data_IF_334403120668
#
_entry.id   IF_334403120668
#
_cell.length_a   1.000
_cell.length_b   1.000
_cell.length_c   1.000
_cell.angle_alpha   90.00
_cell.angle_beta   90.00
_cell.angle_gamma   90.00
#
_symmetry.space_group_name_H-M   'P 1'
#
loop_
_entity.id
_entity.type
_entity.pdbx_description
1 polymer ?
#
# COMPACT_ATOMS: atom_id res chain seq x y z
N UNK A 1 -1.10 18.57 -0.28
CA UNK A 1 -0.04 17.39 -0.46
C UNK A 1 -1.17 16.37 -0.51
N UNK A 2 -1.61 15.26 -1.52
CA UNK A 2 -1.88 14.01 -0.92
C UNK A 2 -1.35 13.10 -0.17
N UNK A 3 -1.79 12.67 0.82
CA UNK A 3 -0.62 11.97 1.63
C UNK A 3 -1.31 10.45 1.98
N UNK A 4 -1.09 9.39 1.35
CA UNK A 4 -1.05 7.91 1.75
C UNK A 4 -0.68 7.23 2.77
N UNK A 5 -1.36 6.54 3.78
CA UNK A 5 -0.86 5.43 4.53
C UNK A 5 -0.77 4.17 4.31
N UNK A 6 0.45 3.78 4.42
CA UNK A 6 0.70 2.07 3.60
C UNK A 6 0.86 0.99 5.00
N UNK A 7 0.15 0.44 5.42
CA UNK A 7 -0.24 -0.29 6.56
C UNK A 7 0.55 -1.85 6.05
N UNK A 8 1.78 -2.44 6.50
CA UNK A 8 2.28 -3.91 6.29
C UNK A 8 2.09 -4.50 7.24
N UNK A 9 1.43 -5.63 6.70
CA UNK A 9 0.62 -6.78 7.34
C UNK A 9 0.91 -8.09 7.25
N UNK A 10 1.83 -9.10 7.63
CA UNK A 10 2.60 -10.14 7.79
C UNK A 10 3.75 -10.44 6.62
N UNK A 11 3.94 -9.17 6.42
CA UNK A 11 5.48 -8.91 5.42
C UNK A 11 6.50 -8.33 5.87
N UNK A 12 7.77 -8.46 5.55
CA UNK A 12 8.63 -7.60 6.17
C UNK A 12 8.76 -6.01 5.51
N UNK A 13 8.16 -5.30 6.93
CA UNK A 13 8.64 -3.80 6.38
C UNK A 13 10.05 -3.42 6.36
N UNK A 14 10.98 -3.70 5.95
CA UNK A 14 12.47 -3.24 5.84
C UNK A 14 12.36 -3.20 4.72
N UNK A 15 11.79 -4.89 3.95
CA UNK A 15 12.03 -4.76 2.66
C UNK A 15 11.08 -4.52 1.76
N UNK A 16 9.68 -3.72 2.33
CA UNK A 16 8.56 -3.69 1.79
C UNK A 16 8.97 -1.53 1.23
N UNK A 17 10.05 -1.52 2.46
CA UNK A 17 9.87 0.21 2.73
C UNK A 17 11.29 0.15 1.87
N UNK A 18 11.99 -0.91 1.51
CA UNK A 18 13.32 -0.76 0.90
C UNK A 18 12.68 -0.82 -0.95
N UNK A 19 11.57 -1.43 -1.66
CA UNK A 19 11.08 -1.75 -2.53
C UNK A 19 10.67 0.11 -3.13
N UNK A 20 9.58 0.24 -1.80
CA UNK A 20 9.15 1.53 -1.80
C UNK A 20 9.71 2.70 -2.02
N UNK A 21 10.79 2.89 -1.34
CA UNK A 21 12.05 3.82 -1.85
C UNK A 21 12.69 3.08 -3.16
N UNK A 22 13.09 2.61 -3.41
CA UNK A 22 13.41 2.34 -5.14
C UNK A 22 12.67 2.62 -5.95
N UNK A 23 11.69 3.08 -5.65
CA UNK A 23 10.65 3.34 -6.76
C UNK A 23 10.19 4.95 -6.17
N UNK A 24 10.58 5.30 -5.21
CA UNK A 24 10.43 7.22 -5.22
C UNK A 24 11.43 7.73 -5.71
N UNK A 25 12.82 6.86 -5.90
CA UNK A 25 13.96 7.84 -6.49
C UNK A 25 13.21 7.83 -7.94
N UNK A 26 12.61 6.59 -8.77
CA UNK A 26 12.39 6.24 -10.19
C UNK A 26 11.20 7.06 -10.47
N UNK A 27 10.51 7.82 -9.33
CA UNK A 27 9.01 8.31 -9.80
C UNK A 27 8.91 9.73 -9.19
N UNK A 28 9.83 10.48 -8.71
CA UNK A 28 9.70 11.93 -8.31
C UNK A 28 8.84 11.96 -7.05
N UNK A 29 8.81 11.00 -6.13
CA UNK A 29 7.70 10.75 -4.95
C UNK A 29 8.39 10.84 -3.74
N UNK A 30 7.84 11.50 -2.78
CA UNK A 30 8.21 11.78 -1.64
C UNK A 30 7.64 10.69 -0.53
N UNK A 31 8.42 9.41 -0.18
CA UNK A 31 8.20 8.54 0.33
C UNK A 31 8.51 8.76 2.19
N UNK A 32 8.00 9.04 2.54
CA UNK A 32 8.37 9.05 4.51
C UNK A 32 7.70 7.74 5.16
N UNK A 33 9.45 6.69 4.89
CA UNK A 33 8.96 5.35 5.62
C UNK A 33 9.14 5.78 7.05
N UNK A 34 7.55 6.28 8.08
CA UNK A 34 8.21 6.15 9.63
C UNK A 34 7.08 5.03 10.11
N UNK A 35 7.77 4.09 11.10
CA UNK A 35 7.33 2.88 11.97
C UNK A 35 6.21 3.75 12.76
N UNK A 36 5.07 3.16 12.51
CA UNK A 36 3.59 3.57 13.52
C UNK A 36 3.97 2.71 14.55
N UNK A 37 4.59 2.98 15.42
CA UNK A 37 4.41 2.74 16.89
C UNK A 37 2.99 2.65 17.66
N UNK A 38 1.79 1.74 16.93
CA UNK A 38 0.54 1.43 17.17
C UNK A 38 0.25 1.01 18.33
N UNK A 39 0.44 1.26 19.57
CA UNK A 39 -0.11 0.66 21.00
C UNK A 39 -1.45 0.56 20.90
N UNK A 40 -2.13 -0.75 20.00
CA UNK A 40 -3.63 -1.28 19.79
C UNK A 40 -3.59 -1.91 20.98
N UNK A 41 -4.38 -1.85 21.95
CA UNK A 41 -4.28 -3.17 23.46
C UNK A 41 -4.45 -4.16 23.25
N UNK A 42 -3.37 -4.75 23.77
CA UNK A 42 -3.21 -6.20 24.01
C UNK A 42 -3.27 -7.50 22.76
N UNK A 43 -1.63 -7.47 22.41
CA UNK A 43 -1.84 -8.60 21.58
C UNK A 43 -1.44 -8.70 19.97
N UNK A 44 -1.04 -6.69 20.11
CA UNK A 44 -0.35 -6.51 18.49
C UNK A 44 0.87 -6.91 18.14
N UNK A 45 0.87 -7.66 16.83
CA UNK A 45 1.90 -7.85 15.86
C UNK A 45 1.76 -6.48 15.25
N UNK A 46 2.56 -5.56 15.72
CA UNK A 46 2.70 -4.18 15.54
C UNK A 46 2.46 -3.98 13.63
N UNK A 47 1.64 -3.51 13.56
CA UNK A 47 1.54 -3.39 11.51
C UNK A 47 2.36 -2.15 11.51
N UNK A 48 3.20 -2.25 10.37
CA UNK A 48 4.44 -0.94 10.70
C UNK A 48 3.75 -0.40 9.49
N UNK A 49 3.87 1.31 9.46
CA UNK A 49 3.02 2.18 8.59
C UNK A 49 4.20 2.57 7.91
N UNK A 50 3.97 3.34 6.40
CA UNK A 50 4.46 3.90 5.84
C UNK A 50 3.56 4.89 4.90
N UNK A 51 4.02 6.37 4.80
CA UNK A 51 3.05 7.60 4.60
C UNK A 51 4.38 8.46 3.56
N UNK A 52 3.38 8.27 2.43
CA UNK A 52 3.64 8.70 0.96
C UNK A 52 2.99 9.93 0.71
N UNK A 53 3.85 10.57 -0.05
CA UNK A 53 3.07 12.10 0.07
C UNK A 53 3.41 12.33 -1.97
N UNK A 54 2.51 13.15 -2.56
CA UNK A 54 2.43 13.52 -3.97
C UNK A 54 1.64 13.40 -4.91
N UNK A 55 0.72 14.18 -5.86
CA UNK A 55 0.08 14.07 -7.11
C UNK A 55 0.13 12.55 -7.63
N UNK A 56 0.94 12.13 -8.21
CA UNK A 56 1.03 10.91 -8.56
C UNK A 56 1.47 9.33 -7.57
N UNK A 57 1.02 9.78 -6.62
CA UNK A 57 1.92 8.78 -5.30
C UNK A 57 0.64 7.62 -5.71
N UNK A 58 -1.01 7.82 -6.25
CA UNK A 58 -1.64 6.23 -5.55
C UNK A 58 -1.62 5.31 -6.85
N UNK A 59 -1.00 6.06 -8.43
CA UNK A 59 -0.55 4.74 -9.38
C UNK A 59 0.41 4.36 -9.26
N UNK A 60 1.28 4.75 -9.25
CA UNK A 60 3.20 4.26 -8.64
C UNK A 60 2.93 3.69 -7.62
N UNK A 61 2.28 3.95 -6.36
CA UNK A 61 2.01 2.72 -5.14
C UNK A 61 1.46 1.51 -5.85
N UNK A 62 -0.14 1.98 -6.31
CA UNK A 62 -0.53 0.34 -6.73
C UNK A 62 0.47 -0.43 -7.74
N UNK A 63 0.98 0.18 -8.51
CA UNK A 63 1.66 -0.92 -9.23
C UNK A 63 3.04 -1.18 -8.92
N UNK A 64 3.28 -0.55 -8.03
CA UNK A 64 4.45 -1.15 -6.84
C UNK A 64 4.14 -2.05 -6.28
N UNK A 65 3.11 -1.94 -5.12
CA UNK A 65 2.59 -3.42 -4.63
C UNK A 65 2.09 -4.50 -5.37
N UNK A 66 1.17 -4.09 -6.36
CA UNK A 66 1.09 -5.30 -7.27
C UNK A 66 2.25 -6.04 -8.45
N UNK A 67 3.48 -5.09 -8.30
CA UNK A 67 4.95 -5.67 -8.79
C UNK A 67 5.85 -6.51 -7.73
N UNK A 68 5.47 -6.24 -5.96
CA UNK A 68 5.81 -6.85 -4.70
C UNK A 68 5.27 -8.12 -4.92
N UNK A 69 3.80 -7.96 -4.82
CA UNK A 69 2.66 -9.10 -4.42
C UNK A 69 3.07 -10.00 -5.96
N UNK A 70 3.83 -9.83 -6.98
CA UNK A 70 3.79 -10.89 -8.15
C UNK A 70 4.91 -11.67 -7.58
N UNK A 71 6.09 -11.29 -7.16
CA UNK A 71 7.25 -12.16 -6.24
C UNK A 71 6.59 -13.16 -5.52
N UNK A 72 5.86 -12.71 -4.17
CA UNK A 72 4.98 -13.61 -3.33
C UNK A 72 4.70 -14.87 -3.75
N UNK A 73 4.18 -15.52 -2.61
CA UNK A 73 3.23 -16.30 -2.54
C UNK A 73 1.42 -16.20 -2.15
N UNK A 74 1.51 -15.30 -2.05
CA UNK A 74 0.22 -15.09 -1.34
C UNK A 74 0.04 -13.33 -0.70
N UNK A 75 -0.89 -12.39 -0.91
CA UNK A 75 -1.24 -10.96 -0.38
C UNK A 75 -2.55 -10.72 -1.07
N UNK A 76 -2.80 -9.36 -0.35
CA UNK A 76 -4.19 -8.51 -0.64
C UNK A 76 -3.59 -7.38 -0.39
N UNK A 77 -4.13 -6.54 -1.49
CA UNK A 77 -3.98 -4.89 -1.20
C UNK A 77 -5.65 -4.28 -0.46
N UNK A 78 -5.46 -3.65 0.51
CA UNK A 78 -6.76 -3.53 0.74
C UNK A 78 -6.71 -1.93 0.80
N UNK A 79 -7.19 -1.01 -0.04
CA UNK A 79 -7.54 0.41 -0.37
C UNK A 79 -8.62 1.00 -0.04
N UNK A 80 -8.21 2.13 1.18
CA UNK A 80 -9.44 2.60 2.07
C UNK A 80 -9.29 4.00 2.26
N UNK A 81 -11.04 4.57 0.98
CA UNK A 81 -11.25 5.02 1.05
C UNK A 81 -11.63 6.15 2.55
N UNK A 82 -11.57 7.53 2.42
CA UNK A 82 -12.04 8.43 3.64
C UNK A 82 -13.76 8.23 4.07
N UNK A 83 -14.67 8.10 2.94
CA UNK A 83 -15.54 7.44 3.50
C UNK A 83 -16.24 6.20 4.43
N UNK A 84 -14.54 5.34 4.62
CA UNK A 84 -14.44 3.98 5.29
C UNK A 84 -14.73 2.71 4.40
N UNK A 85 -15.12 3.24 2.73
CA UNK A 85 -15.41 2.37 1.93
C UNK A 85 -13.92 1.64 1.37
N UNK A 86 -13.67 0.45 1.23
CA UNK A 86 -12.46 -0.29 1.16
C UNK A 86 -12.82 -1.14 -0.46
N UNK A 87 -11.79 -1.33 -0.51
CA UNK A 87 -11.52 -2.51 -1.94
C UNK A 87 -10.62 -3.39 -1.89
N UNK A 88 -10.60 -4.71 -1.89
CA UNK A 88 -9.33 -5.45 -1.74
C UNK A 88 -9.28 -6.04 -3.31
N UNK A 89 -7.68 -6.21 -3.60
CA UNK A 89 -7.38 -6.25 -4.88
C UNK A 89 -6.33 -7.81 -4.27
N UNK A 90 -7.14 -9.18 -4.55
CA UNK A 90 -6.33 -10.54 -4.28
C UNK A 90 -4.64 -10.20 -5.39
N UNK A 91 -3.70 -10.84 -4.99
CA UNK A 91 -2.30 -11.23 -5.81
C UNK A 91 -2.86 -11.56 -7.44
N UNK A 92 -3.76 -12.22 -7.37
CA UNK A 92 -4.24 -13.18 -8.57
C UNK A 92 -4.56 -12.07 -9.55
N UNK A 93 -5.07 -10.59 -9.32
CA UNK A 93 -5.69 -9.63 -10.20
C UNK A 93 -4.69 -9.83 -11.17
N UNK A 94 -5.04 -9.22 -12.62
CA UNK A 94 -4.44 -9.42 -13.95
C UNK A 94 -3.97 -8.49 -14.44
N UNK A 95 -2.51 -8.16 -14.82
CA UNK A 95 -1.86 -6.65 -14.99
C UNK A 95 -2.80 -5.36 -15.79
N UNK A 96 -4.15 -6.50 -16.61
CA UNK A 96 -5.01 -5.15 -17.19
C UNK A 96 -6.05 -4.83 -15.97
N UNK A 97 -6.06 -5.29 -14.81
CA UNK A 97 -7.12 -4.59 -14.36
C UNK A 97 -6.35 -3.84 -13.36
N UNK A 98 -5.13 -3.73 -13.60
CA UNK A 98 -4.19 -2.72 -12.21
C UNK A 98 -4.97 -1.37 -12.37
N UNK A 99 -5.30 -0.57 -13.88
CA UNK A 99 -5.84 0.68 -14.36
C UNK A 99 -7.27 0.82 -13.51
N UNK A 100 -8.07 -0.22 -13.68
CA UNK A 100 -9.60 -0.41 -13.18
C UNK A 100 -9.19 0.10 -11.44
N UNK A 101 -8.34 -0.77 -11.15
CA UNK A 101 -8.54 -0.46 -9.63
C UNK A 101 -7.97 1.21 -9.31
N UNK A 102 -6.74 1.59 -9.87
CA UNK A 102 -6.19 2.92 -9.73
C UNK A 102 -7.21 3.86 -9.72
N UNK A 103 -8.25 3.79 -10.69
CA UNK A 103 -9.39 4.63 -11.00
C UNK A 103 -10.47 4.42 -9.98
N UNK A 104 -10.99 3.43 -9.75
CA UNK A 104 -11.43 2.95 -8.28
C UNK A 104 -10.90 3.91 -6.79
N UNK A 105 -9.81 3.84 -6.69
CA UNK A 105 -9.20 4.03 -5.41
C UNK A 105 -9.08 5.46 -5.28
N UNK A 106 -8.69 6.44 -7.02
CA UNK A 106 -8.87 7.74 -7.12
C UNK A 106 -10.99 8.48 -6.62
N UNK A 107 -11.62 7.44 -7.55
CA UNK A 107 -12.97 7.69 -6.97
C UNK A 107 -13.42 7.76 -5.16
N UNK A 108 -12.23 7.03 -4.50
CA UNK A 108 -12.59 6.63 -2.91
C UNK A 108 -11.87 7.76 -2.24
N UNK A 109 -11.02 8.19 -3.05
CA UNK A 109 -10.37 9.43 -1.83
C UNK A 109 -9.17 8.56 -1.38
N UNK A 110 -8.90 7.49 -1.62
CA UNK A 110 -8.08 6.66 -1.18
C UNK A 110 -7.46 7.37 -0.09
N UNK A 111 -7.26 7.25 0.81
CA UNK A 111 -6.24 7.70 2.07
C UNK A 111 -5.24 6.81 3.23
N UNK A 112 -5.78 5.50 2.93
CA UNK A 112 -5.40 4.24 3.27
C UNK A 112 -5.13 2.94 2.41
N UNK A 113 -3.87 2.67 2.77
CA UNK A 113 -3.84 1.39 1.95
C UNK A 113 -3.47 0.21 2.92
N UNK A 114 -3.07 -1.02 2.83
CA UNK A 114 -3.10 -2.09 3.75
C UNK A 114 -2.50 -3.56 3.02
N UNK A 115 -1.12 -3.55 2.76
CA UNK A 115 -0.35 -4.52 2.52
C UNK A 115 -0.61 -6.04 3.05
N UNK A 116 -1.55 -6.87 2.87
CA UNK A 116 -1.96 -7.98 4.17
C UNK A 116 -1.78 -9.49 3.63
N UNK A 117 -0.95 -10.04 4.38
CA UNK A 117 -0.55 -11.42 3.93
C UNK A 117 -1.66 -12.55 3.75
N UNK A 118 -2.29 -13.03 3.12
CA UNK A 118 -3.49 -13.69 3.20
C UNK A 118 -2.51 -15.09 3.54
N UNK A 119 -2.79 -16.06 4.85
CA UNK A 119 -2.31 -16.99 5.15
C UNK A 119 -2.55 -18.50 4.22
#
# INVERSE_FOLDING_TARGET
METIKITVEGFDFDEVATELKTLSETQDIDIQVKPSSGNFGGLALDPATIIVAGSSVLSALITALFAYLATRKSGTIVIAGSSGSKIEIPKGTPKEDIEYYIEQARKLDAEQITLARVS
#
